data_IF_254281158642
#
_entry.id   IF_254281158642
#
_cell.length_a   1.000
_cell.length_b   1.000
_cell.length_c   1.000
_cell.angle_alpha   90.00
_cell.angle_beta   90.00
_cell.angle_gamma   90.00
#
_symmetry.space_group_name_H-M   'P 1'
#
loop_
_entity.id
_entity.type
_entity.pdbx_description
1 polymer ?
#
# COMPACT_ATOMS: atom_id res chain seq x y z
N UNK A 1 -30.25 9.61 0.60
CA UNK A 1 -29.71 8.97 1.64
C UNK A 1 -29.36 7.32 1.44
N UNK A 2 -28.27 7.31 0.85
CA UNK A 2 -27.50 5.76 0.72
C UNK A 2 -26.19 5.12 1.17
N UNK A 3 -26.00 4.96 2.46
CA UNK A 3 -24.73 4.47 3.53
C UNK A 3 -24.48 3.14 2.63
N UNK A 4 -23.59 4.00 1.96
CA UNK A 4 -22.74 2.98 0.79
C UNK A 4 -21.69 1.90 1.97
N UNK A 5 -22.33 0.57 2.39
CA UNK A 5 -21.66 -0.37 3.27
C UNK A 5 -20.30 -0.60 2.88
N UNK A 6 -19.55 0.57 3.83
CA UNK A 6 -18.07 0.52 3.94
C UNK A 6 -17.85 -0.75 4.82
N UNK A 7 -17.73 -1.74 3.82
CA UNK A 7 -17.35 -2.69 4.45
C UNK A 7 -16.22 -2.39 5.22
N UNK A 8 -15.96 -3.19 6.61
CA UNK A 8 -15.28 -2.98 7.38
C UNK A 8 -13.61 -3.79 6.52
N UNK A 9 -12.49 -3.44 7.23
CA UNK A 9 -10.96 -3.72 6.31
C UNK A 9 -11.12 -5.60 7.56
N UNK A 10 -11.02 -6.37 6.60
CA UNK A 10 -10.57 -7.70 7.26
C UNK A 10 -9.43 -7.77 7.54
N UNK A 11 -9.17 -9.00 8.49
CA UNK A 11 -8.26 -9.10 8.87
C UNK A 11 -6.93 -9.71 7.87
N UNK A 12 -7.53 -9.91 6.47
CA UNK A 12 -6.40 -10.40 5.68
C UNK A 12 -5.84 -8.57 5.06
N UNK A 13 -6.95 -7.99 4.74
CA UNK A 13 -6.55 -6.47 4.22
C UNK A 13 -5.75 -5.93 5.09
N UNK A 14 -5.93 -6.08 6.57
CA UNK A 14 -4.89 -5.69 8.05
C UNK A 14 -3.59 -6.10 7.57
N UNK A 15 -3.50 -7.63 7.21
CA UNK A 15 -2.38 -8.13 7.13
C UNK A 15 -1.45 -7.79 5.93
N UNK A 16 -2.31 -7.97 4.66
CA UNK A 16 -1.61 -7.04 3.44
C UNK A 16 -0.97 -5.78 3.46
N UNK A 17 -1.59 -5.05 4.42
CA UNK A 17 -0.91 -3.73 4.87
C UNK A 17 -0.01 -3.64 5.82
N UNK A 18 -0.08 -4.48 7.17
CA UNK A 18 1.11 -4.15 7.59
C UNK A 18 2.31 -4.99 6.78
N UNK A 19 2.21 -5.70 5.77
CA UNK A 19 3.29 -6.29 5.01
C UNK A 19 4.05 -5.17 4.13
N UNK A 20 3.06 -4.81 3.55
CA UNK A 20 3.74 -3.49 2.62
C UNK A 20 3.75 -2.16 2.99
N UNK A 21 2.89 -1.84 3.82
CA UNK A 21 3.47 -0.45 4.60
C UNK A 21 4.57 0.09 4.88
N UNK A 22 5.07 -0.54 5.55
CA UNK A 22 6.90 -1.15 6.13
C UNK A 22 8.15 -1.13 5.03
N UNK A 23 7.45 -1.97 4.12
CA UNK A 23 8.39 -1.90 2.49
C UNK A 23 8.24 -0.87 2.17
N UNK A 24 7.34 -0.26 1.91
CA UNK A 24 6.69 1.42 1.00
C UNK A 24 7.83 2.60 1.80
N UNK A 25 7.89 1.99 3.48
CA UNK A 25 8.29 3.23 4.11
C UNK A 25 9.72 3.14 3.90
N UNK A 26 10.57 2.04 3.84
CA UNK A 26 11.48 2.31 3.34
C UNK A 26 12.10 2.54 2.03
N UNK A 27 11.70 2.24 1.05
CA UNK A 27 11.46 3.12 -0.06
C UNK A 27 11.42 4.24 -0.24
N UNK A 28 10.35 4.72 0.28
CA UNK A 28 10.08 6.10 0.38
C UNK A 28 11.27 6.83 0.97
N UNK A 29 11.58 6.37 1.91
CA UNK A 29 12.90 6.63 3.12
C UNK A 29 14.49 7.15 2.12
N UNK A 30 14.39 6.32 0.95
CA UNK A 30 15.40 6.49 0.02
C UNK A 30 15.65 7.58 -0.95
N UNK A 31 14.40 8.23 -0.97
CA UNK A 31 13.91 9.63 -1.94
C UNK A 31 13.61 10.51 -1.37
N UNK A 32 12.74 10.45 0.54
CA UNK A 32 12.30 11.29 1.07
C UNK A 32 12.25 10.64 2.38
N UNK A 33 13.16 11.13 3.67
CA UNK A 33 13.16 10.53 4.82
C UNK A 33 12.45 10.86 5.44
N UNK A 34 12.00 12.56 4.97
CA UNK A 34 11.09 13.14 5.89
C UNK A 34 9.32 12.75 5.69
N UNK A 35 9.31 12.54 4.64
CA UNK A 35 8.13 12.19 3.74
C UNK A 35 7.60 10.78 4.80
N UNK A 36 8.97 9.87 4.61
CA UNK A 36 8.48 8.54 5.11
C UNK A 36 8.51 8.21 6.66
N UNK A 37 9.18 9.42 7.07
CA UNK A 37 9.26 9.42 8.42
C UNK A 37 7.48 10.03 9.61
N UNK A 38 7.49 11.08 8.11
CA UNK A 38 5.89 11.78 8.62
C UNK A 38 4.93 10.17 8.58
N UNK A 39 5.01 9.94 7.62
CA UNK A 39 4.12 8.62 7.22
C UNK A 39 4.37 7.45 8.10
N UNK A 40 5.52 6.72 8.87
CA UNK A 40 5.95 6.17 9.74
C UNK A 40 4.99 6.46 11.19
N UNK A 41 5.22 7.95 11.60
CA UNK A 41 4.29 7.94 12.91
C UNK A 41 2.82 8.04 12.65
N UNK A 42 1.99 8.32 11.39
CA UNK A 42 0.84 7.95 11.15
C UNK A 42 0.44 6.65 11.41
N UNK A 43 0.99 5.62 10.36
CA UNK A 43 1.17 4.45 10.73
C UNK A 43 1.14 3.79 12.17
N UNK A 44 2.05 4.34 12.64
CA UNK A 44 2.04 3.78 14.30
C UNK A 44 1.06 4.37 15.23
N UNK A 45 0.23 5.57 14.51
CA UNK A 45 -1.06 5.99 15.58
C UNK A 45 -2.12 5.35 14.62
N UNK A 46 -2.08 4.05 13.87
CA UNK A 46 -3.04 3.31 13.60
C UNK A 46 -3.90 3.89 12.38
N UNK A 47 -3.14 4.98 11.63
CA UNK A 47 -3.68 5.76 10.59
C UNK A 47 -2.95 6.26 9.85
N UNK A 48 -2.69 6.29 8.38
CA UNK A 48 -1.95 7.18 7.49
C UNK A 48 -2.79 8.55 7.14
N UNK A 49 -2.21 9.41 6.93
CA UNK A 49 -2.56 10.72 6.23
C UNK A 49 -3.23 10.60 5.39
N UNK A 50 -3.68 11.14 4.50
CA UNK A 50 -4.55 11.69 3.30
C UNK A 50 -3.41 11.08 2.06
N UNK A 51 -2.32 12.05 2.07
CA UNK A 51 -0.96 12.55 1.11
C UNK A 51 -0.55 10.85 1.06
N UNK A 52 -0.21 10.39 2.38
CA UNK A 52 0.58 9.10 2.83
C UNK A 52 -0.16 7.81 1.47
N UNK A 53 -1.72 8.49 2.13
CA UNK A 53 -2.34 7.20 1.80
C UNK A 53 -2.33 7.04 0.00
N UNK A 54 -2.48 8.08 -0.45
CA UNK A 54 -2.37 8.12 -1.85
C UNK A 54 -1.11 7.71 -2.66
N UNK A 55 -0.44 8.04 -2.07
CA UNK A 55 1.62 7.84 -2.32
C UNK A 55 1.56 6.49 -2.17
N UNK A 56 0.72 5.67 -1.06
CA UNK A 56 1.28 4.03 -0.88
C UNK A 56 0.49 3.34 -2.02
N UNK A 57 -1.26 3.83 -2.34
CA UNK A 57 -1.92 3.28 -3.50
C UNK A 57 -0.77 3.55 -4.85
N UNK A 58 -0.33 4.44 -5.40
CA UNK A 58 0.20 4.86 -6.21
C UNK A 58 1.40 3.68 -6.32
N UNK A 59 2.10 3.63 -5.28
CA UNK A 59 3.36 2.70 -5.30
C UNK A 59 2.82 1.26 -5.17
N UNK A 60 2.02 1.17 -4.57
CA UNK A 60 1.69 -0.47 -4.72
C UNK A 60 0.73 -0.72 -6.78
N UNK A 61 0.10 0.08 -7.25
CA UNK A 61 -0.12 0.23 -9.04
C UNK A 61 0.84 -0.03 -9.63
N UNK A 62 1.88 1.21 -8.96
CA UNK A 62 3.06 0.92 -9.99
C UNK A 62 4.01 -0.39 -9.74
N UNK A 63 4.24 -1.66 -8.69
CA UNK A 63 4.32 -2.76 -8.24
C UNK A 63 4.00 -3.61 -8.91
N UNK A 64 2.36 -3.96 -8.82
CA UNK A 64 1.69 -4.56 -9.88
C UNK A 64 2.02 -4.44 -11.11
N UNK A 65 1.95 -3.58 -12.26
CA UNK A 65 2.85 -3.38 -13.22
C UNK A 65 3.98 -4.38 -13.46
N UNK A 66 4.99 -3.77 -12.68
CA UNK A 66 6.40 -4.05 -13.22
C UNK A 66 6.09 -5.82 -12.37
N UNK A 67 5.48 -6.24 -12.01
CA UNK A 67 5.75 -7.84 -11.56
C UNK A 67 4.40 -8.37 -12.44
N UNK A 68 3.93 -7.88 -12.58
CA UNK A 68 2.74 -8.58 -13.84
C UNK A 68 2.96 -8.79 -15.34
N UNK A 69 4.06 -7.91 -16.04
CA UNK A 69 4.64 -8.30 -17.18
C UNK A 69 5.98 -8.78 -17.09
N UNK A 70 6.44 -8.60 -15.85
CA UNK A 70 8.44 -9.28 -16.04
C UNK A 70 8.07 -10.81 -16.20
N UNK A 71 7.00 -11.86 -16.19
CA UNK A 71 6.71 -13.09 -16.12
C UNK A 71 7.57 -14.22 -17.39
N UNK A 72 8.06 -13.28 -18.39
CA UNK A 72 8.72 -14.14 -19.81
C UNK A 72 10.04 -13.69 -19.42
N UNK A 73 10.83 -12.55 -18.84
CA UNK A 73 12.02 -11.84 -19.31
C UNK A 73 12.69 -11.46 -17.86
N UNK A 74 13.49 -13.04 -17.92
CA UNK A 74 14.77 -12.50 -16.77
C UNK A 74 14.84 -12.88 -15.51
N UNK A 75 15.50 -12.62 -14.61
CA UNK A 75 15.62 -12.60 -12.90
C UNK A 75 14.97 -11.40 -12.20
N UNK A 76 13.60 -11.89 -11.82
CA UNK A 76 13.07 -11.05 -11.23
C UNK A 76 13.95 -9.72 -10.66
N UNK A 77 13.89 -8.32 -10.65
CA UNK A 77 14.28 -7.49 -9.68
C UNK A 77 13.87 -8.10 -8.22
N UNK A 78 15.08 -8.19 -7.63
CA UNK A 78 14.90 -8.89 -6.33
C UNK A 78 14.65 -8.09 -5.21
N UNK A 79 13.76 -7.22 -5.58
CA UNK A 79 12.29 -6.33 -4.40
C UNK A 79 11.87 -7.17 -3.94
N UNK A 80 12.09 -6.77 -2.49
CA UNK A 80 11.88 -8.10 -1.24
C UNK A 80 10.44 -7.79 -1.08
N UNK A 81 9.19 -7.83 -1.90
CA UNK A 81 7.67 -8.12 -1.72
C UNK A 81 7.49 -8.57 -3.51
N UNK A 82 7.22 -9.46 -3.85
CA UNK A 82 5.86 -9.95 -4.38
C UNK A 82 4.69 -9.47 -4.40
N UNK A 83 4.20 -8.57 -5.12
CA UNK A 83 2.62 -7.81 -4.95
C UNK A 83 1.87 -8.48 -6.09
N UNK A 84 0.78 -9.06 -5.85
CA UNK A 84 -0.24 -9.47 -6.60
C UNK A 84 -1.60 -8.10 -6.27
N UNK A 85 -2.29 -8.20 -7.83
CA UNK A 85 -3.07 -7.75 -8.25
C UNK A 85 -4.15 -7.66 -6.66
N UNK A 86 -4.31 -8.87 -5.88
CA UNK A 86 -4.82 -9.48 -5.15
C UNK A 86 -4.36 -8.62 -3.50
N UNK A 87 -3.67 -8.55 -3.39
CA UNK A 87 -2.81 -7.52 -2.22
C UNK A 87 -3.16 -5.74 -2.76
N UNK A 88 -2.94 -5.88 -3.94
CA UNK A 88 -3.06 -4.42 -4.45
C UNK A 88 -4.99 -3.69 -4.17
N UNK A 89 -5.59 -4.99 -3.93
CA UNK A 89 -7.21 -4.65 -4.14
C UNK A 89 -7.13 -4.52 -2.36
N UNK A 90 -6.80 -5.88 -1.67
CA UNK A 90 -6.93 -5.63 -0.26
C UNK A 90 -6.71 -4.56 0.14
N UNK A 91 -5.10 -3.63 0.13
CA UNK A 91 -4.52 -2.69 0.23
C UNK A 91 -5.54 -1.50 -0.13
N UNK A 92 -6.22 -1.26 -1.24
CA UNK A 92 -6.85 -0.50 -1.90
C UNK A 92 -8.03 -0.52 -0.53
N UNK A 93 -8.93 -1.87 -0.15
CA UNK A 93 -9.99 -1.84 0.56
C UNK A 93 -10.01 -1.14 2.24
N UNK A 94 -8.62 -1.41 2.72
CA UNK A 94 -8.14 -1.01 4.03
C UNK A 94 -7.84 0.35 3.83
N UNK A 95 -7.53 1.46 2.64
CA UNK A 95 -7.27 2.37 2.78
C UNK A 95 -8.58 3.04 3.01
N UNK A 96 -9.57 2.32 2.24
CA UNK A 96 -10.95 2.84 1.46
C UNK A 96 -11.43 2.65 3.51
N UNK A 97 -11.59 1.78 3.79
CA UNK A 97 -12.20 1.69 5.27
C UNK A 97 -11.28 2.46 6.24
N UNK A 98 -10.37 3.29 6.10
CA UNK A 98 -9.95 4.00 6.88
C UNK A 98 -10.19 5.65 6.47
N UNK A 99 -11.17 5.88 5.37
CA UNK A 99 -11.72 7.07 5.27
C UNK A 99 -10.90 7.97 4.14
N UNK A 100 -9.94 6.90 3.31
CA UNK A 100 -8.99 7.60 1.82
C UNK A 100 -10.02 7.33 0.89
N UNK A 101 -10.05 7.80 -0.36
CA UNK A 101 -10.24 7.72 -1.75
C UNK A 101 -9.05 7.56 -2.39
N UNK A 102 -9.10 6.31 -3.12
CA UNK A 102 -7.63 5.79 -3.88
C UNK A 102 -8.07 5.26 -4.74
#
# INVERSE_FOLDING_TARGET
>A
MNDASRTPPTAEDERVAARLVPVWLEETARYDERAATRARQDWQRGRLSPEAARELADWVTARVTDTGFNRDEGPSPDGPTHISVADKAALHRWLEAQGHTV
#
